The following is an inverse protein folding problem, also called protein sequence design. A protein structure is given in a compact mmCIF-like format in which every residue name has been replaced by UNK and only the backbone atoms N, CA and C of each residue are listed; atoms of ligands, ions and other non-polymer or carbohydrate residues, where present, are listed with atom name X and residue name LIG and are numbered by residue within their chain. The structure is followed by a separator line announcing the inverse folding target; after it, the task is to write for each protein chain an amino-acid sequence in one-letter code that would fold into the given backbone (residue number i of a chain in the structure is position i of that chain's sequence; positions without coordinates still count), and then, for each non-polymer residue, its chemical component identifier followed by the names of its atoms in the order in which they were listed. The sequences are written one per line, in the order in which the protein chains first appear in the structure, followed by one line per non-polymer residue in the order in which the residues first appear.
data_IF_296072619041
#
_entry.id   IF_296072619041
#
_cell.length_a   1.000
_cell.length_b   1.000
_cell.length_c   1.000
_cell.angle_alpha   90.00
_cell.angle_beta   90.00
_cell.angle_gamma   90.00
#
_symmetry.space_group_name_H-M   'P 1'
#
loop_
_entity.id
_entity.type
_entity.pdbx_description
1 polymer ?
#
# COMPACT_ATOMS: atom_id res chain seq x y z
N UNK A 1 1.33 7.99 27.73
CA UNK A 1 0.96 7.20 26.74
C UNK A 1 1.14 8.06 25.11
N UNK A 2 1.79 8.00 24.16
CA UNK A 2 1.29 8.29 22.80
C UNK A 2 0.65 8.53 22.21
N UNK A 3 -0.53 9.48 21.86
CA UNK A 3 -1.18 9.24 20.47
C UNK A 3 -1.42 9.61 19.25
N UNK A 4 -1.40 8.52 18.56
CA UNK A 4 -0.30 8.49 16.99
C UNK A 4 -1.54 9.07 16.56
N UNK A 5 -1.15 9.86 14.95
CA UNK A 5 -2.16 10.54 13.98
C UNK A 5 -1.49 10.42 12.82
N UNK A 6 -1.63 9.62 12.19
CA UNK A 6 -1.93 9.07 10.56
C UNK A 6 -2.42 10.30 10.13
N UNK A 7 -1.25 11.45 9.01
CA UNK A 7 -2.35 12.11 8.17
C UNK A 7 -1.97 11.38 6.80
N UNK A 8 -3.64 11.02 6.36
CA UNK A 8 -3.63 10.34 5.14
C UNK A 8 -4.72 10.53 4.34
N UNK A 9 -4.60 10.58 3.02
CA UNK A 9 -5.52 10.76 2.17
C UNK A 9 -6.92 9.85 2.31
N UNK A 10 -8.02 10.22 1.70
CA UNK A 10 -9.37 9.63 2.19
C UNK A 10 -9.24 7.93 1.95
N UNK A 11 -9.73 7.10 2.05
CA UNK A 11 -9.47 6.04 1.62
C UNK A 11 -9.87 5.94 0.08
N UNK A 12 -8.82 4.83 -0.49
CA UNK A 12 -9.39 4.58 -1.83
C UNK A 12 -8.33 2.91 -1.77
N UNK A 13 -8.99 2.14 -1.97
CA UNK A 13 -8.09 0.53 -2.14
C UNK A 13 -7.38 0.58 -3.27
N UNK A 14 -7.72 1.19 -4.12
CA UNK A 14 -6.86 0.99 -5.45
C UNK A 14 -5.35 1.79 -5.06
N UNK A 15 -4.96 2.31 -4.27
CA UNK A 15 -3.78 2.66 -3.46
C UNK A 15 -3.41 1.95 -2.41
N UNK A 16 -2.45 1.34 -2.75
CA UNK A 16 -1.52 0.56 -2.14
C UNK A 16 -0.73 1.19 -1.00
N UNK A 17 -0.28 2.53 -1.13
CA UNK A 17 0.12 3.56 0.00
C UNK A 17 -0.79 4.04 1.13
N UNK A 18 -2.31 4.66 0.75
CA UNK A 18 -3.35 4.76 1.17
C UNK A 18 -3.84 3.64 2.25
N UNK A 19 -3.92 2.73 1.61
CA UNK A 19 -4.19 1.32 2.23
C UNK A 19 -3.57 1.06 3.82
N UNK A 20 -2.28 0.85 3.35
CA UNK A 20 -1.37 1.01 4.49
C UNK A 20 -1.18 2.02 5.53
N UNK A 21 -1.35 3.10 5.26
CA UNK A 21 -1.67 4.06 5.98
C UNK A 21 -2.95 4.28 6.89
N UNK A 22 -3.89 3.33 6.54
CA UNK A 22 -5.30 3.49 6.87
C UNK A 22 -4.99 2.30 8.17
N UNK A 23 -4.64 1.13 7.43
CA UNK A 23 -3.83 -0.18 7.88
C UNK A 23 -3.10 0.18 9.23
N UNK A 24 -2.13 0.88 8.95
CA UNK A 24 -1.40 0.93 9.84
C UNK A 24 -2.18 1.77 11.70
N UNK A 25 -2.99 2.84 11.15
CA UNK A 25 -3.79 3.27 12.04
C UNK A 25 -4.84 2.29 12.97
N UNK A 26 -5.58 1.36 11.98
CA UNK A 26 -6.28 -0.06 12.71
C UNK A 26 -4.87 -0.71 13.89
N UNK A 27 -3.60 -1.32 12.93
CA UNK A 27 -3.23 -1.97 13.52
C UNK A 27 -2.74 -1.50 15.10
N UNK A 28 -2.20 -0.21 15.26
CA UNK A 28 -2.08 0.79 16.44
C UNK A 28 -2.75 0.43 17.31
N UNK A 29 -4.45 0.79 17.32
CA UNK A 29 -5.38 0.62 18.06
C UNK A 29 -5.14 -0.91 18.17
N UNK A 30 -5.62 -1.92 17.24
CA UNK A 30 -5.61 -3.12 17.78
C UNK A 30 -4.93 -3.64 18.78
N UNK A 31 -3.36 -3.06 18.63
CA UNK A 31 -2.50 -3.09 19.68
C UNK A 31 -2.82 -2.67 20.99
N UNK A 32 -3.91 -1.61 20.65
CA UNK A 32 -4.39 -0.89 22.42
C UNK A 32 -3.50 0.02 22.68
N UNK A 33 -3.16 1.04 21.57
CA UNK A 33 -2.75 2.67 21.52
C UNK A 33 -3.61 3.19 20.95
N UNK A 34 -3.75 4.77 21.36
CA UNK A 34 -4.95 5.19 20.69
C UNK A 34 -4.58 6.41 19.40
N UNK A 35 -4.89 5.30 18.18
CA UNK A 35 -4.71 6.44 17.10
C UNK A 35 -5.61 6.65 15.99
N UNK A 36 -5.34 7.66 15.46
CA UNK A 36 -6.62 8.83 15.03
C UNK A 36 -5.77 8.64 13.08
N UNK A 37 -7.00 8.72 11.96
CA UNK A 37 -6.25 9.44 10.91
C UNK A 37 -6.81 10.56 11.48
N UNK A 38 -5.68 11.84 10.44
CA UNK A 38 -5.32 12.87 10.24
C UNK A 38 -6.05 13.19 8.62
N UNK A 39 -7.01 14.13 8.10
CA UNK A 39 -7.30 13.85 6.93
C UNK A 39 -6.22 14.82 5.89
N UNK A 40 -5.51 14.02 5.14
CA UNK A 40 -4.12 14.46 4.35
C UNK A 40 -5.37 15.75 3.43
N UNK A 41 -4.68 17.02 4.16
CA UNK A 41 -4.91 18.62 2.46
C UNK A 41 -3.41 18.23 1.55
N UNK A 42 -4.18 18.08 0.26
CA UNK A 42 -2.93 18.25 -0.64
C UNK A 42 -2.01 19.54 -0.27
N UNK A 43 -0.99 19.66 -0.68
CA UNK A 43 0.24 20.68 -0.58
C UNK A 43 0.54 20.79 -2.01
N UNK A 44 1.01 22.02 -1.76
CA UNK A 44 1.24 22.94 -3.31
C UNK A 44 2.60 23.92 -3.19
N UNK A 45 3.07 23.87 -3.55
CA UNK A 45 4.82 24.11 -3.80
C UNK A 45 4.42 25.42 -4.82
N UNK A 46 4.33 26.71 -4.11
CA UNK A 46 4.49 27.56 -4.88
C UNK A 46 5.61 28.50 -5.37
N UNK A 47 5.56 29.16 -6.47
CA UNK A 47 7.09 29.80 -6.63
C UNK A 47 6.28 31.18 -8.12
N UNK A 48 7.09 32.16 -7.99
CA UNK A 48 6.61 33.35 -8.80
C UNK A 48 5.72 33.09 -10.17
N UNK A 49 6.47 31.85 -10.49
CA UNK A 49 5.94 31.71 -11.90
C UNK A 49 4.63 31.22 -12.03
N UNK A 50 4.06 30.55 -10.93
CA UNK A 50 3.01 29.51 -10.93
C UNK A 50 1.63 30.11 -10.11
N UNK A 51 2.05 31.11 -9.77
CA UNK A 51 0.90 31.61 -8.11
C UNK A 51 -0.96 31.15 -8.36
N UNK A 52 -0.93 32.12 -9.89
CA UNK A 52 -2.05 31.82 -9.73
C UNK A 52 -3.04 30.46 -10.39
N UNK A 53 -2.45 29.85 -10.96
CA UNK A 53 -2.09 28.03 -11.33
C UNK A 53 -2.60 27.41 -10.45
N UNK A 54 -1.75 27.54 -9.61
CA UNK A 54 -1.39 26.94 -8.61
C UNK A 54 -2.78 27.40 -6.93
N UNK A 55 -3.18 28.49 -7.11
CA UNK A 55 -3.90 28.80 -6.43
C UNK A 55 -5.39 28.43 -6.78
N UNK A 56 -5.37 28.67 -8.20
CA UNK A 56 -6.77 27.96 -8.76
C UNK A 56 -6.92 26.39 -8.14
N UNK A 57 -5.61 25.42 -8.74
CA UNK A 57 -5.96 24.08 -7.87
C UNK A 57 -6.31 23.81 -6.48
N UNK A 58 -5.45 24.96 -5.92
CA UNK A 58 -5.89 24.89 -4.41
C UNK A 58 -7.18 25.06 -4.15
N UNK A 59 -8.00 25.94 -4.45
CA UNK A 59 -9.73 26.22 -4.68
C UNK A 59 -10.48 25.08 -4.87
N UNK A 60 -9.96 24.52 -6.06
CA UNK A 60 -10.44 23.43 -6.78
C UNK A 60 -10.60 22.00 -6.22
N UNK A 61 -9.21 21.89 -5.38
CA UNK A 61 -8.87 20.44 -4.80
C UNK A 61 -9.83 21.01 -3.16
N UNK A 62 -9.30 21.68 -2.90
CA UNK A 62 -10.77 22.11 -1.62
C UNK A 62 -12.12 22.39 -1.68
N UNK A 63 -12.85 22.21 -2.26
CA UNK A 63 -13.78 22.42 -2.96
C UNK A 63 -14.30 20.41 -2.60
N UNK A 64 -13.50 20.14 -4.06
CA UNK A 64 -13.56 18.98 -4.00
C UNK A 64 -13.43 17.78 -2.76
N UNK A 65 -12.63 18.26 -2.36
CA UNK A 65 -12.58 17.50 -0.57
C UNK A 65 -13.45 17.73 0.41
N UNK A 66 -14.28 18.96 0.10
CA UNK A 66 -15.20 19.36 1.10
C UNK A 66 -16.70 18.42 0.60
N UNK A 67 -17.17 18.49 -0.97
CA UNK A 67 -17.66 17.78 -1.28
C UNK A 67 -17.67 16.44 -1.37
N UNK A 68 -16.63 15.66 -1.55
CA UNK A 68 -16.67 14.04 -1.66
C UNK A 68 -16.54 13.64 0.02
N UNK A 69 -16.40 14.24 0.55
CA UNK A 69 -16.28 13.93 2.41
C UNK A 69 -14.60 13.11 2.64
N UNK A 70 -14.55 12.60 3.75
CA UNK A 70 -13.35 11.65 3.61
C UNK A 70 -14.06 10.50 4.67
N UNK A 71 -12.97 9.46 3.73
CA UNK A 71 -13.94 8.00 3.89
C UNK A 71 -12.83 7.50 4.48
N UNK A 72 -13.11 6.37 5.17
CA UNK A 72 -12.66 4.85 6.11
C UNK A 72 -12.44 3.59 5.10
N UNK A 73 -11.84 2.81 5.71
CA UNK A 73 -12.73 1.45 5.45
C UNK A 73 -13.12 1.08 6.41
N UNK A 74 -14.65 0.84 6.67
CA UNK A 74 -15.34 0.20 7.32
C UNK A 74 -15.25 -0.85 8.04
N UNK A 75 -14.04 -1.80 8.04
CA UNK A 75 -13.57 -3.11 8.78
C UNK A 75 -12.55 -2.38 9.25
N UNK A 76 -11.77 -0.98 9.47
CA UNK A 76 -10.83 -0.67 10.26
C UNK A 76 -11.34 0.02 11.12
N UNK A 77 -10.46 -0.44 12.63
CA UNK A 77 -10.39 0.53 13.28
C UNK A 77 -9.73 2.07 13.18
N UNK A 78 -10.59 3.23 12.18
CA UNK A 78 -9.83 4.13 11.93
C UNK A 78 -10.55 5.27 12.06
N UNK A 79 -10.53 5.65 13.43
CA UNK A 79 -11.67 6.76 14.10
C UNK A 79 -11.27 8.27 12.80
N UNK A 80 -11.48 8.68 13.02
CA UNK A 80 -11.00 10.21 12.34
C UNK A 80 -11.19 11.41 13.81
N UNK A 81 -9.39 11.93 13.16
CA UNK A 81 -9.31 12.98 14.43
C UNK A 81 -10.21 14.05 14.43
N UNK A 82 -10.62 14.33 15.21
CA UNK A 82 -11.68 15.42 15.34
C UNK A 82 -11.46 16.61 16.43
N UNK A 83 -10.51 18.20 15.61
CA UNK A 83 -10.02 18.63 16.47
C UNK A 83 -10.91 19.68 17.87
N UNK A 84 -12.23 19.41 17.73
CA UNK A 84 -12.60 19.65 18.85
C UNK A 84 -12.47 19.79 20.33
N UNK A 85 -12.12 17.77 20.24
CA UNK A 85 -11.93 17.64 21.56
C UNK A 85 -10.59 17.12 21.85
N UNK A 86 -9.68 16.88 20.63
CA UNK A 86 -8.33 16.68 20.88
C UNK A 86 -7.23 17.48 20.01
N UNK A 87 -6.88 18.20 20.35
CA UNK A 87 -5.20 18.77 20.21
C UNK A 87 -4.36 17.80 20.00
N UNK A 88 -3.52 18.32 19.05
CA UNK A 88 -2.04 17.76 18.51
C UNK A 88 -1.40 18.66 19.71
N UNK A 89 -1.09 17.52 20.83
CA UNK A 89 -0.16 18.31 21.91
C UNK A 89 1.55 17.57 22.02
N UNK A 90 2.21 18.17 22.99
CA UNK A 90 3.06 17.08 22.68
C UNK A 90 3.88 15.79 22.95
N UNK A 91 2.89 15.47 23.32
CA UNK A 91 3.20 13.68 23.29
C UNK A 91 2.46 13.33 22.46
N UNK A 92 1.67 13.43 21.53
CA UNK A 92 1.05 13.08 20.16
C UNK A 92 2.84 12.81 19.22
N UNK A 93 2.46 11.38 18.34
CA UNK A 93 3.42 11.39 17.66
C UNK A 93 2.86 11.12 16.11
N UNK A 94 2.99 11.79 15.20
CA UNK A 94 2.45 12.36 13.76
C UNK A 94 3.66 11.57 12.94
N UNK A 95 2.40 10.65 12.22
CA UNK A 95 2.98 9.95 10.98
C UNK A 95 2.74 10.84 9.42
N UNK A 96 3.35 10.86 8.95
CA UNK A 96 3.68 11.46 7.44
C UNK A 96 4.52 10.54 6.68
N UNK A 97 3.68 10.24 5.14
CA UNK A 97 4.33 9.84 4.58
C UNK A 97 5.29 10.61 3.66
N UNK A 98 5.86 10.08 2.71
CA UNK A 98 7.22 10.49 1.90
C UNK A 98 6.58 11.35 1.13
N UNK A 99 5.41 11.71 0.77
CA UNK A 99 5.20 12.42 -0.25
C UNK A 99 4.73 14.03 0.29
N UNK A 100 4.55 13.96 1.94
CA UNK A 100 4.10 14.90 3.20
C UNK A 100 5.14 16.09 2.95
N UNK A 101 5.03 17.58 2.20
CA UNK A 101 6.27 18.24 2.55
C UNK A 101 6.44 19.07 3.77
N UNK A 102 7.31 18.96 5.00
CA UNK A 102 7.77 19.90 6.10
C UNK A 102 6.93 18.52 6.76
N UNK A 103 6.11 19.74 8.05
CA UNK A 103 5.57 19.01 9.38
C UNK A 103 4.00 20.34 9.26
N UNK A 104 3.17 19.72 8.54
CA UNK A 104 1.98 20.54 8.46
C UNK A 104 1.00 20.86 9.67
N UNK A 105 1.23 19.48 10.24
CA UNK A 105 0.41 19.73 11.98
C UNK A 105 1.60 20.17 12.80
N UNK A 106 2.59 21.38 12.45
CA UNK A 106 3.72 21.47 13.74
C UNK A 106 3.68 20.59 14.65
N UNK A 107 3.80 19.33 14.53
CA UNK A 107 4.25 18.67 16.08
C UNK A 107 5.38 18.55 16.33
N UNK A 108 5.43 17.86 17.81
CA UNK A 108 6.71 17.64 18.01
C UNK A 108 7.50 16.81 18.22
N UNK A 109 7.08 15.33 17.45
CA UNK A 109 7.54 14.04 17.46
C UNK A 109 6.75 13.74 16.17
N UNK A 110 7.77 13.60 15.08
CA UNK A 110 7.40 13.41 14.00
C UNK A 110 7.84 11.42 13.42
N UNK A 111 7.54 11.07 12.72
CA UNK A 111 7.58 9.94 12.36
C UNK A 111 7.06 10.02 10.50
N UNK A 112 8.44 10.02 9.86
CA UNK A 112 7.96 9.77 8.33
C UNK A 112 8.62 8.63 7.65
N UNK A 113 7.57 8.36 7.04
CA UNK A 113 7.09 6.81 6.37
C UNK A 113 7.53 6.65 5.03
N UNK A 114 8.56 6.07 5.02
CA UNK A 114 9.08 5.96 3.46
C UNK A 114 8.08 5.04 2.94
N UNK A 115 7.16 4.87 2.21
CA UNK A 115 6.43 3.85 1.24
C UNK A 115 7.04 3.43 0.09
N UNK A 116 8.07 4.47 -0.24
CA UNK A 116 8.68 4.54 -1.74
C UNK A 116 9.93 5.39 -1.76
N UNK A 117 10.43 5.36 -2.45
CA UNK A 117 12.27 5.87 -2.55
C UNK A 117 11.87 7.58 -2.41
N UNK A 118 12.03 8.41 -1.38
CA UNK A 118 12.08 9.81 -1.45
C UNK A 118 12.01 10.65 -2.97
N UNK A 119 11.30 11.56 -3.14
CA UNK A 119 11.25 12.35 -4.23
C UNK A 119 10.92 11.50 -5.70
N UNK A 120 11.04 10.54 -5.52
CA UNK A 120 10.30 10.14 -6.94
C UNK A 120 8.94 10.37 -7.74
N UNK A 121 8.25 10.51 -7.15
CA UNK A 121 6.97 10.94 -7.33
C UNK A 121 6.48 11.96 -7.82
N UNK A 122 7.05 13.11 -6.99
CA UNK A 122 7.20 14.42 -7.29
C UNK A 122 8.36 15.54 -7.59
N UNK A 123 9.47 14.86 -7.47
CA UNK A 123 10.99 15.46 -7.37
C UNK A 123 11.47 16.06 -6.39
N UNK A 124 9.90 16.29 -4.92
CA UNK A 124 10.51 17.21 -3.41
C UNK A 124 10.88 16.38 -2.22
N UNK A 125 11.86 16.43 -1.41
CA UNK A 125 11.96 15.91 -0.58
C UNK A 125 12.12 17.13 0.28
N UNK A 126 11.01 17.23 1.44
CA UNK A 126 11.17 18.48 2.33
C UNK A 126 11.00 17.93 3.78
N UNK A 127 11.53 17.46 4.21
CA UNK A 127 11.54 16.72 5.38
C UNK A 127 11.95 18.02 6.62
N UNK A 128 11.98 17.52 8.04
CA UNK A 128 12.11 18.53 8.92
C UNK A 128 13.58 18.08 9.50
N UNK A 129 14.78 18.63 10.29
CA UNK A 129 15.33 17.73 11.24
C UNK A 129 14.51 16.88 12.34
N UNK A 130 15.30 16.01 13.31
CA UNK A 130 14.42 15.67 14.12
C UNK A 130 13.35 14.70 14.11
N UNK A 131 13.25 14.06 12.82
CA UNK A 131 12.20 13.42 12.36
C UNK A 131 12.44 11.75 12.54
N UNK A 132 12.04 10.68 12.77
CA UNK A 132 12.20 9.54 12.75
C UNK A 132 12.04 9.13 11.43
N UNK A 133 12.85 8.54 10.93
CA UNK A 133 12.17 7.75 9.35
C UNK A 133 12.33 6.28 9.42
N UNK A 134 11.22 5.56 8.90
CA UNK A 134 11.25 4.30 8.75
C UNK A 134 11.02 4.44 7.46
N UNK A 135 11.85 2.80 6.95
CA UNK A 135 11.64 2.31 5.34
C UNK A 135 10.55 1.38 5.48
N UNK A 136 9.62 1.06 4.32
CA UNK A 136 8.33 0.57 4.11
C UNK A 136 9.00 -1.11 4.33
N UNK A 137 9.97 -1.29 3.71
CA UNK A 137 10.82 -2.49 3.35
C UNK A 137 12.07 -2.22 3.05
N UNK A 138 12.76 -3.16 2.32
CA UNK A 138 14.32 -3.53 2.14
C UNK A 138 14.23 -2.82 0.57
N UNK A 139 13.26 -2.54 -0.44
CA UNK A 139 13.46 -2.77 -1.59
C UNK A 139 13.48 -1.07 -1.62
N UNK A 140 13.15 -0.44 -0.43
CA UNK A 140 13.96 0.88 -0.01
C UNK A 140 15.06 1.61 -0.25
N UNK A 141 15.67 1.88 -1.04
CA UNK A 141 17.64 2.42 -0.63
C UNK A 141 17.67 3.23 0.59
N UNK A 142 18.84 3.27 1.00
CA UNK A 142 19.46 3.64 2.52
C UNK A 142 19.00 5.21 1.88
N UNK A 143 18.17 5.91 3.01
CA UNK A 143 17.97 7.58 2.69
C UNK A 143 18.48 7.92 4.00
N UNK A 144 19.36 9.18 3.76
CA UNK A 144 19.05 10.06 5.37
C UNK A 144 18.93 11.52 4.93
N UNK A 145 18.34 12.41 5.98
CA UNK A 145 17.92 13.41 5.70
C UNK A 145 18.87 13.74 6.77
N UNK A 146 19.47 15.79 6.60
CA UNK A 146 20.09 16.05 7.85
C UNK A 146 19.48 16.52 9.14
N UNK A 147 19.89 16.36 10.39
CA UNK A 147 19.50 16.32 11.72
C UNK A 147 18.26 15.49 11.85
N UNK A 148 18.15 14.25 11.15
CA UNK A 148 17.18 13.27 11.15
C UNK A 148 17.58 11.95 11.54
N UNK A 149 16.85 10.82 11.60
CA UNK A 149 17.30 9.33 12.33
C UNK A 149 16.44 8.63 11.39
N UNK A 150 16.93 7.65 10.53
CA UNK A 150 16.56 6.04 9.78
C UNK A 150 16.73 5.08 10.84
N UNK A 151 15.53 4.77 11.08
CA UNK A 151 15.71 3.29 12.07
C UNK A 151 15.96 2.12 10.65
N UNK A 152 17.12 1.41 11.53
CA UNK A 152 18.00 0.43 10.83
C UNK A 152 16.53 -0.96 11.13
N UNK A 153 15.66 -0.57 11.18
CA UNK A 153 14.13 -1.61 11.29
C UNK A 153 13.51 -1.05 10.32
N UNK A 154 12.68 -1.97 9.67
CA UNK A 154 11.72 -1.04 8.56
C UNK A 154 9.90 -1.32 9.49
N UNK A 155 9.44 -0.95 8.70
CA UNK A 155 7.80 -0.47 9.31
C UNK A 155 7.34 -1.20 7.86
N UNK A 156 7.12 -2.64 7.84
CA UNK A 156 6.30 -3.40 6.71
C UNK A 156 5.15 -3.75 7.17
N UNK A 157 4.01 -3.10 6.60
CA UNK A 157 2.33 -3.19 7.22
C UNK A 157 2.12 -3.58 5.80
N UNK A 158 1.68 -4.93 5.74
CA UNK A 158 0.40 -5.64 4.88
C UNK A 158 -1.17 -5.42 4.91
N UNK A 159 -1.86 -5.14 3.62
CA UNK A 159 -3.26 -5.80 3.77
C UNK A 159 -3.61 -6.59 2.96
N UNK A 160 -4.15 -7.84 3.53
CA UNK A 160 -5.08 -8.10 1.79
C UNK A 160 -6.61 -8.45 1.86
N UNK A 161 -7.54 -7.98 1.27
CA UNK A 161 -9.19 -7.49 1.30
C UNK A 161 -9.55 -9.27 1.26
N UNK A 162 -9.02 -10.79 1.92
CA UNK A 162 -9.38 -11.70 2.78
C UNK A 162 -11.06 -12.18 2.43
N UNK A 163 -11.30 -10.89 2.39
CA UNK A 163 -13.26 -11.09 2.77
C UNK A 163 -13.60 -11.17 1.09
N UNK A 164 -13.25 -10.76 0.16
CA UNK A 164 -13.25 -11.17 -0.94
C UNK A 164 -12.59 -11.86 -2.07
N UNK A 165 -10.99 -12.20 -1.73
CA UNK A 165 -10.43 -12.93 -2.21
C UNK A 165 -10.27 -14.51 -1.53
N UNK A 166 -11.15 -15.16 -2.15
CA UNK A 166 -10.99 -16.80 -1.39
C UNK A 166 -12.08 -17.37 -2.22
N UNK A 167 -12.17 -19.09 -1.64
CA UNK A 167 -12.64 -20.47 -2.43
C UNK A 167 -14.29 -20.20 -2.34
N UNK A 168 -14.93 -19.08 -1.51
CA UNK A 168 -16.28 -19.02 -1.55
C UNK A 168 -16.76 -18.48 -3.25
N UNK A 169 -18.09 -19.06 -3.19
CA UNK A 169 -19.07 -19.20 -4.44
C UNK A 169 -18.55 -19.00 -5.53
N UNK A 170 -17.00 -20.04 -6.01
CA UNK A 170 -16.45 -20.43 -6.98
C UNK A 170 -17.60 -20.95 -7.97
N UNK A 171 -17.50 -20.53 -9.11
CA UNK A 171 -17.57 -21.34 -10.60
C UNK A 171 -17.81 -22.38 -10.47
N UNK A 172 -18.47 -23.51 -11.21
CA UNK A 172 -18.24 -24.91 -10.83
C UNK A 172 -17.89 -25.28 -12.61
N UNK A 173 -17.58 -24.40 -13.34
CA UNK A 173 -17.03 -24.27 -14.52
C UNK A 173 -16.54 -22.85 -14.88
N UNK A 174 -15.12 -22.95 -14.95
CA UNK A 174 -13.90 -21.91 -14.65
C UNK A 174 -13.60 -21.85 -16.49
N UNK A 175 -13.71 -20.97 -16.63
CA UNK A 175 -13.12 -21.06 -18.11
C UNK A 175 -13.02 -19.01 -18.70
N UNK A 176 -11.69 -18.81 -19.41
CA UNK A 176 -11.50 -17.84 -20.02
C UNK A 176 -10.28 -17.20 -19.10
N UNK A 177 -9.94 -15.74 -19.61
CA UNK A 177 -8.79 -15.31 -18.59
C UNK A 177 -9.26 -14.07 -18.08
N UNK A 178 -8.77 -13.71 -17.07
CA UNK A 178 -8.57 -12.18 -16.38
C UNK A 178 -6.55 -11.80 -16.81
N UNK A 179 -7.18 -10.38 -16.78
CA UNK A 179 -5.74 -9.75 -16.89
C UNK A 179 -5.51 -8.57 -16.07
N UNK A 180 -3.81 -7.79 -15.95
CA UNK A 180 -3.93 -6.88 -15.79
C UNK A 180 -2.75 -5.70 -16.42
N UNK A 181 -2.86 -4.92 -16.78
CA UNK A 181 -1.81 -3.85 -17.25
C UNK A 181 -0.97 -3.60 -16.56
N UNK A 182 -1.29 -2.45 -15.90
CA UNK A 182 -1.12 -1.44 -14.55
C UNK A 182 0.39 -0.86 -14.96
N UNK A 183 1.22 -0.93 -14.21
CA UNK A 183 2.97 -0.66 -14.24
C UNK A 183 3.42 -1.45 -15.50
N UNK A 184 2.69 -2.75 -15.92
CA UNK A 184 2.84 -3.10 -17.45
C UNK A 184 2.78 -3.14 -19.09
N UNK A 185 1.89 -1.91 -18.42
CA UNK A 185 1.16 -1.39 -19.97
C UNK A 185 1.88 -1.59 -21.83
N UNK A 186 3.16 -1.36 -21.41
CA UNK A 186 3.94 -1.22 -22.26
C UNK A 186 4.61 -2.45 -22.83
N UNK A 187 4.18 -4.07 -22.27
CA UNK A 187 4.81 -4.83 -22.51
C UNK A 187 3.97 -5.43 -23.73
N UNK A 188 4.45 -6.44 -24.60
CA UNK A 188 3.80 -7.12 -25.46
C UNK A 188 2.90 -8.31 -25.19
N UNK A 189 1.62 -7.71 -25.40
CA UNK A 189 0.15 -8.72 -25.51
C UNK A 189 0.86 -10.12 -25.75
N UNK A 190 0.72 -11.08 -25.18
CA UNK A 190 1.24 -12.53 -25.28
C UNK A 190 0.22 -14.12 -24.84
N UNK A 191 -1.15 -13.29 -24.98
CA UNK A 191 -2.63 -14.17 -25.01
C UNK A 191 -3.68 -13.83 -25.41
N UNK A 192 -4.17 -14.34 -25.77
CA UNK A 192 -5.92 -14.22 -26.55
C UNK A 192 -6.29 -13.27 -25.72
N UNK A 193 -7.03 -12.16 -26.19
CA UNK A 193 -7.78 -11.30 -26.25
C UNK A 193 -9.52 -11.55 -26.15
N UNK A 194 -9.68 -12.62 -26.86
CA UNK A 194 -11.17 -12.87 -26.92
C UNK A 194 -11.15 -13.68 -25.52
N UNK A 195 -12.52 -13.40 -25.13
CA UNK A 195 -12.88 -13.62 -23.86
C UNK A 195 -11.98 -13.34 -22.51
N UNK A 196 -11.22 -12.37 -22.76
CA UNK A 196 -10.52 -12.27 -21.41
C UNK A 196 -10.78 -10.85 -21.12
N UNK A 197 -10.93 -10.82 -19.46
CA UNK A 197 -11.31 -9.47 -18.68
C UNK A 197 -10.52 -8.46 -18.43
N UNK A 198 -10.27 -7.61 -19.12
CA UNK A 198 -9.16 -6.54 -18.06
C UNK A 198 -9.50 -6.10 -16.39
N UNK A 199 -8.58 -6.21 -15.92
CA UNK A 199 -9.46 -5.87 -14.01
C UNK A 199 -8.96 -3.96 -13.88
N UNK A 200 -7.81 -3.45 -14.63
CA UNK A 200 -7.14 -2.43 -13.84
C UNK A 200 -8.22 -1.32 -13.72
N UNK A 201 -9.24 -1.56 -13.79
CA UNK A 201 -10.74 -0.18 -13.72
C UNK A 201 -11.64 -0.70 -12.17
N UNK A 202 -11.41 -1.66 -12.45
CA UNK A 202 -12.62 -3.06 -11.13
C UNK A 202 -12.13 -2.61 -9.87
N UNK A 203 -13.21 -2.61 -8.74
CA UNK A 203 -13.06 -2.66 -7.35
C UNK A 203 -12.64 -4.14 -6.77
N UNK A 204 -11.78 -4.26 -5.44
CA UNK A 204 -11.61 -5.23 -5.13
C UNK A 204 -12.84 -6.83 -4.95
N UNK A 205 -13.49 -6.20 -4.66
CA UNK A 205 -14.83 -7.10 -5.28
C UNK A 205 -15.42 -7.67 -6.41
N UNK A 206 -15.22 -6.75 -7.55
CA UNK A 206 -15.46 -7.01 -8.60
C UNK A 206 -14.23 -7.92 -9.23
N UNK A 207 -13.38 -7.72 -8.79
CA UNK A 207 -12.26 -8.09 -9.78
C UNK A 207 -12.00 -9.56 -8.59
N UNK A 208 -12.46 -9.88 -7.09
CA UNK A 208 -12.36 -10.76 -6.98
C UNK A 208 -13.75 -12.01 -7.34
N UNK A 209 -15.01 -11.55 -8.00
CA UNK A 209 -15.67 -12.23 -8.70
C UNK A 209 -15.40 -12.55 -9.94
N UNK A 210 -14.88 -11.69 -10.83
CA UNK A 210 -14.13 -12.05 -11.97
C UNK A 210 -13.15 -13.25 -11.92
N UNK A 211 -12.03 -13.27 -11.06
CA UNK A 211 -11.20 -14.42 -10.62
C UNK A 211 -11.89 -15.64 -10.10
N UNK A 212 -12.97 -15.54 -9.77
CA UNK A 212 -13.91 -17.04 -9.07
C UNK A 212 -14.74 -17.86 -10.28
N UNK A 213 -14.66 -16.70 -11.37
CA UNK A 213 -14.98 -17.36 -12.72
C UNK A 213 -14.13 -17.68 -13.84
N UNK A 214 -13.19 -17.14 -13.67
CA UNK A 214 -12.37 -17.15 -14.74
C UNK A 214 -11.01 -18.46 -14.55
N UNK A 215 -10.32 -19.16 -15.18
CA UNK A 215 -9.30 -20.27 -15.10
C UNK A 215 -8.05 -19.63 -14.84
N UNK A 216 -7.49 -18.82 -15.50
CA UNK A 216 -6.38 -18.12 -15.30
C UNK A 216 -5.70 -16.53 -15.39
N UNK A 217 -5.64 -16.01 -14.53
CA UNK A 217 -5.09 -14.72 -14.25
C UNK A 217 -3.89 -14.42 -15.04
N UNK A 218 -3.72 -13.20 -15.83
CA UNK A 218 -2.10 -13.19 -16.76
C UNK A 218 -1.73 -11.75 -16.41
N UNK A 219 -0.43 -11.61 -15.28
CA UNK A 219 -0.61 -10.22 -15.43
C UNK A 219 1.31 -9.65 -16.19
N UNK A 220 0.81 -8.09 -16.42
CA UNK A 220 1.87 -7.55 -17.11
C UNK A 220 2.49 -6.58 -16.42
N UNK A 221 1.87 -6.88 -15.09
CA UNK A 221 2.55 -6.03 -13.88
C UNK A 221 3.40 -6.91 -13.04
N UNK A 222 4.66 -6.84 -13.40
CA UNK A 222 5.66 -7.83 -12.23
C UNK A 222 5.38 -8.33 -11.36
N UNK A 223 4.94 -6.68 -10.69
CA UNK A 223 5.60 -6.52 -9.12
C UNK A 223 3.59 -6.49 -8.88
N UNK A 224 2.82 -7.38 -8.40
CA UNK A 224 1.06 -7.19 -7.60
C UNK A 224 0.80 -7.88 -6.80
N UNK A 225 -0.13 -7.65 -6.17
CA UNK A 225 -0.70 -8.67 -5.07
C UNK A 225 -1.75 -9.57 -5.89
N UNK A 226 -2.41 -8.84 -6.93
CA UNK A 226 -2.86 -9.47 -7.96
C UNK A 226 -2.77 -11.16 -8.15
N UNK A 227 -1.43 -11.23 -8.09
CA UNK A 227 -1.29 -12.69 -8.28
C UNK A 227 -1.66 -13.90 -7.32
N UNK A 228 -1.10 -13.04 -5.91
CA UNK A 228 -1.35 -14.23 -5.12
C UNK A 228 -3.16 -13.95 -4.67
N UNK A 229 -3.95 -13.37 -4.95
CA UNK A 229 -5.61 -12.92 -5.28
C UNK A 229 -6.31 -13.88 -5.83
N UNK A 230 -5.50 -13.94 -7.35
CA UNK A 230 -5.85 -14.81 -7.88
C UNK A 230 -5.83 -16.51 -7.43
N UNK A 231 -4.91 -16.65 -6.92
CA UNK A 231 -4.24 -17.95 -6.50
C UNK A 231 -5.61 -18.38 -5.62
N UNK A 232 -5.87 -17.25 -4.49
CA UNK A 232 -6.79 -17.30 -3.26
C UNK A 232 -8.05 -17.77 -4.09
N UNK A 233 -8.84 -17.41 -4.83
CA UNK A 233 -9.51 -17.28 -6.02
C UNK A 233 -9.43 -18.65 -6.40
N UNK A 234 -8.18 -19.13 -6.92
CA UNK A 234 -8.06 -20.77 -7.46
C UNK A 234 -8.11 -20.30 -8.97
N UNK A 235 -7.63 -19.39 -9.57
CA UNK A 235 -6.80 -19.27 -10.57
C UNK A 235 -5.83 -19.43 -10.67
N UNK A 236 -5.30 -20.33 -11.95
CA UNK A 236 -3.70 -20.29 -12.45
C UNK A 236 -3.32 -18.73 -12.34
N UNK A 237 -2.33 -18.57 -11.55
CA UNK A 237 -1.55 -17.21 -11.25
C UNK A 237 -0.48 -16.98 -13.03
N UNK A 238 -0.52 -16.48 -13.76
CA UNK A 238 0.23 -16.02 -14.38
C UNK A 238 1.64 -14.81 -14.50
N UNK A 239 2.68 -14.43 -14.44
CA UNK A 239 3.40 -13.02 -14.49
C UNK A 239 3.85 -13.11 -15.87
N UNK A 240 3.84 -12.32 -16.75
CA UNK A 240 4.86 -11.96 -17.80
C UNK A 240 6.06 -11.43 -17.63
N UNK A 241 7.45 -12.43 -17.28
CA UNK A 241 8.29 -11.93 -17.24
C UNK A 241 8.72 -10.74 -18.01
N UNK A 242 9.50 -9.84 -16.95
CA UNK A 242 10.98 -8.78 -17.55
C UNK A 242 11.83 -9.54 -18.65
N UNK A 243 12.00 -8.24 -19.63
CA UNK A 243 13.12 -8.77 -20.68
C UNK A 243 14.79 -8.55 -19.76
N UNK A 244 15.62 -10.10 -20.13
CA UNK A 244 16.64 -10.45 -19.27
C UNK A 244 16.57 -10.48 -17.78
N UNK A 245 15.43 -10.36 -17.00
CA UNK A 245 14.90 -11.10 -15.94
C UNK A 245 14.60 -12.77 -15.34
N UNK A 246 15.50 -13.49 -14.88
CA UNK A 246 15.02 -14.73 -14.09
C UNK A 246 14.43 -14.36 -13.56
N UNK A 247 13.69 -15.76 -13.01
CA UNK A 247 13.32 -16.07 -12.03
C UNK A 247 13.46 -15.60 -10.57
N UNK A 248 14.76 -16.23 -10.43
CA UNK A 248 15.20 -15.79 -9.06
C UNK A 248 16.05 -14.39 -9.01
N UNK A 249 15.89 -13.37 -10.27
CA UNK A 249 16.72 -11.94 -10.00
C UNK A 249 15.19 -11.55 -9.47
N UNK A 250 13.94 -11.58 -10.06
CA UNK A 250 12.76 -10.79 -9.70
C UNK A 250 12.12 -11.67 -8.68
N UNK A 251 12.37 -12.52 -8.11
CA UNK A 251 11.90 -12.91 -6.88
C UNK A 251 12.83 -14.06 -6.13
N UNK A 252 14.45 -13.06 -4.92
CA UNK A 252 15.01 -14.13 -4.88
C UNK A 252 14.43 -15.28 -3.97
N UNK A 253 13.90 -14.68 -3.09
CA UNK A 253 13.15 -15.53 -2.05
C UNK A 253 11.75 -16.35 -2.61
N UNK A 254 11.94 -17.54 -2.11
CA UNK A 254 11.01 -18.78 -2.85
C UNK A 254 9.96 -18.24 -2.64
N UNK A 255 9.58 -18.45 -1.33
CA UNK A 255 7.93 -18.25 -0.52
C UNK A 255 7.10 -17.23 -1.52
N UNK A 256 8.17 -15.80 -1.60
CA UNK A 256 6.97 -14.32 -2.54
C UNK A 256 6.73 -15.22 -3.96
N UNK A 257 7.15 -16.31 -4.34
CA UNK A 257 6.78 -16.92 -5.59
C UNK A 257 5.86 -17.80 -5.86
N UNK A 258 5.05 -17.98 -3.99
CA UNK A 258 4.06 -19.11 -4.20
C UNK A 258 2.82 -19.18 -5.25
N UNK A 259 2.45 -20.24 -5.53
CA UNK A 259 1.06 -19.84 -6.32
C UNK A 259 1.26 -19.33 -7.90
N UNK A 260 2.67 -18.53 -8.01
CA UNK A 260 2.57 -17.99 -9.01
C UNK A 260 3.27 -18.62 -9.91
N UNK A 261 3.00 -18.72 -11.19
CA UNK A 261 4.25 -18.73 -12.45
C UNK A 261 4.88 -17.50 -13.16
N UNK A 262 5.98 -17.64 -13.50
CA UNK A 262 7.10 -16.16 -13.76
C UNK A 262 6.90 -17.14 -15.48
N UNK A 263 6.26 -16.53 -16.51
CA UNK A 263 6.08 -17.49 -17.28
C UNK A 263 4.87 -18.31 -17.73
N UNK A 264 4.12 -18.63 -18.80
CA UNK A 264 3.35 -19.88 -19.24
C UNK A 264 4.05 -21.23 -18.85
N UNK A 265 5.54 -21.31 -18.62
CA UNK A 265 6.24 -22.52 -18.75
C UNK A 265 6.58 -22.48 -17.18
N UNK A 266 6.48 -22.03 -16.34
CA UNK A 266 6.26 -22.37 -14.74
C UNK A 266 4.90 -22.98 -14.33
N UNK A 267 4.01 -23.18 -15.39
CA UNK A 267 2.65 -22.97 -14.15
C UNK A 267 2.54 -24.99 -13.82
N UNK A 268 2.94 -25.50 -13.92
CA UNK A 268 3.29 -27.02 -12.95
C UNK A 268 3.93 -26.24 -11.66
N UNK A 269 4.82 -26.01 -12.15
CA UNK A 269 5.85 -25.61 -10.95
C UNK A 269 4.72 -24.72 -9.73
N UNK A 270 4.55 -23.53 -9.84
CA UNK A 270 3.47 -22.44 -9.36
C UNK A 270 2.09 -23.71 -8.75
N UNK A 271 1.76 -24.02 -9.51
CA UNK A 271 0.96 -24.99 -8.99
C UNK A 271 0.58 -26.02 -7.94
N UNK A 272 2.00 -26.51 -7.49
CA UNK A 272 2.65 -27.25 -6.55
C UNK A 272 2.47 -26.51 -5.33
N UNK A 273 2.97 -25.33 -5.43
CA UNK A 273 2.74 -24.60 -4.08
C UNK A 273 1.75 -23.44 -3.72
N UNK A 274 0.50 -23.63 -4.66
CA UNK A 274 -0.32 -22.95 -4.35
C UNK A 274 -1.30 -23.20 -3.08
N UNK A 275 -1.30 -24.09 -2.56
CA UNK A 275 -2.11 -24.38 -1.41
C UNK A 275 -1.69 -23.39 -0.14
N UNK A 276 0.20 -23.56 -0.43
CA UNK A 276 0.81 -22.78 0.84
C UNK A 276 0.63 -20.85 0.98
N UNK A 277 0.01 -20.77 -0.55
CA UNK A 277 -0.33 -19.03 -0.77
C UNK A 277 -1.11 -18.80 0.68
N UNK A 278 -2.25 -19.83 1.06
CA UNK A 278 -2.89 -18.82 2.15
C UNK A 278 -1.94 -18.74 3.55
N UNK A 279 -1.70 -19.94 3.90
CA UNK A 279 -0.62 -19.60 5.01
C UNK A 279 0.44 -18.57 5.30
N UNK A 280 1.48 -19.10 3.89
CA UNK A 280 1.81 -17.58 3.26
C UNK A 280 1.66 -16.10 3.70
N UNK A 281 0.57 -15.52 3.19
CA UNK A 281 -0.67 -14.37 3.36
C UNK A 281 -0.94 -14.03 5.43
N UNK A 282 -1.10 -15.19 5.18
CA UNK A 282 -1.41 -14.81 6.90
C UNK A 282 -0.10 -14.70 7.71
N UNK A 283 0.78 -15.25 7.31
CA UNK A 283 1.91 -15.17 8.19
C UNK A 283 2.13 -13.65 7.76
N UNK A 284 2.36 -12.90 6.82
CA UNK A 284 2.39 -11.70 6.58
C UNK A 284 1.71 -10.98 6.83
N UNK A 285 0.56 -10.84 7.41
CA UNK A 285 -0.42 -10.26 8.10
C UNK A 285 0.10 -10.45 9.63
N UNK A 286 0.18 -11.47 10.37
CA UNK A 286 0.66 -11.42 11.46
C UNK A 286 2.13 -10.65 11.67
N UNK A 287 3.60 -10.42 10.60
CA UNK A 287 4.42 -9.92 10.69
C UNK A 287 4.93 -8.47 10.91
N UNK A 288 3.49 -8.14 10.38
CA UNK A 288 2.82 -6.25 10.27
C UNK A 288 2.46 -5.99 11.50
N UNK A 289 1.56 -6.68 12.46
CA UNK A 289 1.49 -6.67 13.69
C UNK A 289 2.73 -6.48 14.23
N UNK A 290 3.28 -7.66 14.10
CA UNK A 290 5.11 -7.38 15.02
C UNK A 290 5.92 -6.31 14.71
N UNK A 291 5.71 -5.60 13.50
CA UNK A 291 6.42 -5.29 12.84
C UNK A 291 6.19 -3.47 13.38
N UNK A 292 4.80 -3.49 13.44
CA UNK A 292 4.16 -2.21 14.17
C UNK A 292 4.51 -1.99 15.38
N UNK A 293 4.12 -3.25 16.60
CA UNK A 293 4.78 -3.35 17.81
C UNK A 293 5.90 -3.34 18.07
N UNK A 294 6.99 -3.24 17.11
CA UNK A 294 8.25 -3.13 16.99
C UNK A 294 8.70 -1.51 17.32
N UNK A 295 8.26 -0.87 15.96
CA UNK A 295 8.07 0.46 15.92
C UNK A 295 7.50 1.17 16.99
N UNK A 296 6.85 1.09 17.15
CA UNK A 296 6.03 1.57 18.37
C UNK A 296 7.38 1.79 19.66
N UNK A 297 8.19 0.48 20.03
CA UNK A 297 9.00 0.94 20.57
C UNK A 297 10.00 1.32 20.68
N UNK A 298 10.48 1.80 19.45
CA UNK A 298 11.32 2.73 18.80
C UNK A 298 11.18 4.01 18.81
N UNK A 299 9.90 4.33 18.32
CA UNK A 299 9.38 5.81 18.88
C UNK A 299 9.40 6.07 20.23
N UNK A 300 8.73 5.37 21.26
CA UNK A 300 8.83 5.44 22.43
C UNK A 300 10.23 6.60 22.84
N UNK A 301 11.51 5.09 22.58
CA UNK A 301 12.64 5.38 22.47
C UNK A 301 13.32 6.40 22.36
N UNK A 302 12.63 6.82 21.07
CA UNK A 302 13.44 8.10 20.07
C UNK A 302 13.00 9.70 20.38
N UNK A 303 11.68 9.64 20.90
CA UNK A 303 10.96 10.58 21.52
C UNK A 303 10.50 11.03 23.01
N UNK A 304 11.12 10.11 23.73
CA UNK A 304 11.26 9.85 25.40
C UNK A 304 12.53 10.88 25.69
#
# INVERSE_FOLDING_TARGET
MNKFIIFAPSYNEKSGGIVVLHKLCHLINELGYEAYLYPHREQFVFDKKNIFSTLLLFIKFHIKTVLKGYKVNKSFNTPIFKGADCKIDETCVVFYSELVLGNPLKAKNVVRWLLHQPGFHTGNVMYNSGELLFKFNSAIKDFNYPGSHTSSQELKVIHYPLEHYNKKNLSPKREGTAYCLRKGKNKKIVHELKDSILIDNLSHKEVAEVFKKTKRFISYDTYTAYSLFAVLCGCESVVIPDDNTSEEQWYPNETDRYGIAYGFENLEKANRTKELVKAFVTSEEEKSIKNVKSAIGIIGRYFD
#
